data_IF_849591468554
#
_entry.id   IF_849591468554
#
_cell.length_a   1.000
_cell.length_b   1.000
_cell.length_c   1.000
_cell.angle_alpha   90.00
_cell.angle_beta   90.00
_cell.angle_gamma   90.00
#
_symmetry.space_group_name_H-M   'P 1'
#
loop_
_entity.id
_entity.type
_entity.pdbx_description
1 polymer ?
#
# COMPACT_ATOMS: atom_id res chain seq x y z
N UNK A 1 -14.68 -18.67 20.99
CA UNK A 1 -14.75 -17.11 20.69
C UNK A 1 -14.22 -16.84 19.54
N UNK A 2 -15.08 -16.10 18.49
CA UNK A 2 -14.79 -15.55 17.24
C UNK A 2 -13.60 -14.05 17.70
N UNK A 3 -12.63 -14.16 16.86
CA UNK A 3 -12.29 -13.67 16.41
C UNK A 3 -12.38 -12.25 15.22
N UNK A 4 -12.71 -11.07 15.72
CA UNK A 4 -12.68 -9.98 14.52
C UNK A 4 -11.96 -8.94 14.53
N UNK A 5 -11.50 -8.84 13.07
CA UNK A 5 -10.45 -7.84 12.55
C UNK A 5 -10.98 -6.39 12.83
N UNK A 6 -10.70 -5.06 13.12
CA UNK A 6 -10.74 -4.28 13.41
C UNK A 6 -9.88 -3.35 12.16
N UNK A 7 -10.64 -2.64 11.20
CA UNK A 7 -9.60 -2.27 10.27
C UNK A 7 -9.61 -0.88 10.33
N UNK A 8 -9.36 0.39 10.35
CA UNK A 8 -9.01 2.01 10.82
C UNK A 8 -8.48 2.22 9.80
N UNK A 9 -8.54 3.59 9.25
CA UNK A 9 -7.97 4.71 8.71
C UNK A 9 -7.10 4.99 9.87
N UNK A 10 -5.63 5.17 9.07
CA UNK A 10 -4.63 6.01 9.94
C UNK A 10 -5.00 7.24 10.29
N UNK A 11 -5.64 8.28 9.60
CA UNK A 11 -5.76 9.56 9.81
C UNK A 11 -6.78 10.17 10.12
N UNK A 12 -8.11 9.22 9.97
CA UNK A 12 -9.83 9.85 10.29
C UNK A 12 -10.35 8.66 10.99
N UNK A 13 -9.68 7.65 11.45
CA UNK A 13 -10.61 6.47 12.15
C UNK A 13 -11.68 5.46 11.39
N UNK A 14 -12.18 6.04 9.79
CA UNK A 14 -12.61 5.43 9.43
C UNK A 14 -12.65 4.50 8.93
N UNK A 15 -13.79 3.29 9.04
CA UNK A 15 -13.79 2.21 9.28
C UNK A 15 -14.66 1.54 7.57
N UNK A 16 -14.01 0.68 6.90
CA UNK A 16 -14.22 -0.17 6.07
C UNK A 16 -15.82 -0.35 5.89
N UNK A 17 -16.76 -0.42 4.83
CA UNK A 17 -17.40 -1.39 4.46
C UNK A 17 -17.63 -2.47 4.43
N UNK A 18 -18.52 -3.73 4.53
CA UNK A 18 -18.21 -5.22 5.19
C UNK A 18 -17.91 -5.57 4.19
N UNK A 19 -18.06 -5.10 2.63
CA UNK A 19 -17.69 -6.11 2.12
C UNK A 19 -15.90 -5.71 1.63
N UNK A 20 -15.41 -4.22 1.85
CA UNK A 20 -13.79 -3.98 1.82
C UNK A 20 -13.29 -5.06 3.33
N UNK A 21 -13.93 -4.73 4.26
CA UNK A 21 -13.05 -5.39 5.15
C UNK A 21 -13.08 -6.96 5.17
N UNK A 22 -13.87 -7.80 4.30
CA UNK A 22 -13.86 -9.09 4.32
C UNK A 22 -12.31 -9.01 2.87
N UNK A 23 -12.62 -8.39 2.12
CA UNK A 23 -11.14 -8.08 1.21
C UNK A 23 -9.79 -7.80 2.04
N UNK A 24 -10.00 -6.78 3.11
CA UNK A 24 -9.09 -5.77 3.77
C UNK A 24 -8.59 -7.57 4.60
N UNK A 25 -9.18 -8.22 5.25
CA UNK A 25 -9.32 -9.88 5.70
C UNK A 25 -8.38 -10.84 4.71
N UNK A 26 -8.93 -10.61 3.39
CA UNK A 26 -7.77 -11.23 2.43
C UNK A 26 -6.72 -11.11 2.72
N UNK A 27 -6.33 -9.95 2.00
CA UNK A 27 -5.34 -8.81 1.73
C UNK A 27 -4.02 -9.37 3.04
N UNK A 28 -4.55 -9.38 4.13
CA UNK A 28 -4.03 -10.08 5.68
C UNK A 28 -3.02 -11.31 5.43
N UNK A 29 -3.70 -12.18 4.41
CA UNK A 29 -3.00 -13.51 4.07
C UNK A 29 -2.46 -13.93 2.96
N UNK A 30 -2.23 -12.47 2.41
CA UNK A 30 -1.06 -12.36 1.57
C UNK A 30 0.20 -11.87 1.67
N UNK A 31 1.33 -12.68 1.53
CA UNK A 31 3.12 -12.39 1.72
C UNK A 31 3.38 -11.48 0.67
N UNK A 32 3.23 -10.28 1.14
CA UNK A 32 3.45 -9.25 0.55
C UNK A 32 4.44 -7.96 1.46
N UNK A 33 5.12 -7.59 0.48
CA UNK A 33 5.86 -7.07 1.60
C UNK A 33 6.63 -5.61 0.15
N UNK A 34 6.38 -4.16 1.71
CA UNK A 34 6.57 -3.16 0.56
C UNK A 34 6.04 -2.79 0.34
N UNK A 35 4.83 -2.82 -0.31
CA UNK A 35 3.45 -2.63 -1.53
C UNK A 35 2.51 -2.34 -1.35
N UNK A 36 2.13 -1.44 -2.22
CA UNK A 36 0.61 -0.63 -2.43
C UNK A 36 -0.42 -1.55 -3.03
N UNK A 37 -1.98 -2.10 -2.55
CA UNK A 37 -2.37 -2.96 -2.77
C UNK A 37 -4.02 -1.54 -2.37
N UNK A 38 -4.76 -2.11 -3.52
CA UNK A 38 -6.51 -1.59 -3.32
C UNK A 38 -7.07 -2.76 -2.62
N UNK A 39 -7.68 -2.38 -1.59
CA UNK A 39 -8.68 -2.99 -1.21
C UNK A 39 -9.89 -2.56 -2.02
N UNK A 40 -10.71 -3.67 -3.23
CA UNK A 40 -11.56 -3.03 -3.52
C UNK A 40 -12.90 -3.87 -3.05
N UNK A 41 -14.12 -3.07 -2.78
CA UNK A 41 -14.74 -2.29 -3.29
C UNK A 41 -14.23 -0.76 -3.65
N UNK A 42 -14.33 -0.69 -2.00
CA UNK A 42 -14.29 0.88 -1.14
C UNK A 42 -13.03 1.39 -1.56
N UNK A 43 -12.14 1.01 -2.49
CA UNK A 43 -10.48 1.30 -2.95
C UNK A 43 -9.15 2.66 -1.81
N UNK A 44 -9.90 1.08 -0.42
CA UNK A 44 -8.69 1.20 0.32
C UNK A 44 -7.34 0.72 -0.22
N UNK A 45 -6.86 2.12 0.71
CA UNK A 45 -5.23 2.13 -0.05
C UNK A 45 -4.77 0.90 1.36
N UNK A 46 -3.65 -0.36 0.73
CA UNK A 46 -3.10 -0.81 2.03
C UNK A 46 -1.50 -1.08 1.54
N UNK A 47 -1.41 -0.77 2.90
CA UNK A 47 0.84 -0.89 3.25
C UNK A 47 1.19 -2.12 3.53
N UNK A 48 1.69 -2.68 2.88
CA UNK A 48 2.10 -3.86 3.79
C UNK A 48 3.56 -3.89 4.29
N UNK A 49 3.54 -3.06 5.31
CA UNK A 49 4.84 -2.55 6.05
C UNK A 49 5.51 -3.91 6.26
N UNK A 50 5.34 -4.85 6.96
CA UNK A 50 5.72 -6.23 7.09
C UNK A 50 7.26 -6.48 7.36
N UNK A 51 7.70 -6.74 8.68
CA UNK A 51 9.09 -7.14 8.94
C UNK A 51 9.76 -5.65 8.49
N UNK A 52 10.86 -5.93 8.05
CA UNK A 52 11.81 -4.36 7.59
C UNK A 52 10.79 -2.78 7.70
N UNK A 53 10.00 -2.69 6.97
CA UNK A 53 9.00 -1.80 6.77
C UNK A 53 7.91 -1.96 7.60
N UNK A 54 8.10 -2.46 9.05
CA UNK A 54 7.04 -1.90 9.97
C UNK A 54 5.38 -2.66 9.59
N UNK A 55 4.51 -2.06 10.75
CA UNK A 55 3.25 -2.27 10.58
C UNK A 55 2.90 -2.10 9.21
N UNK A 56 1.57 -3.01 9.13
CA UNK A 56 0.80 -2.51 8.21
C UNK A 56 -0.13 -1.48 8.40
N UNK A 57 -0.47 -0.43 7.29
CA UNK A 57 -1.30 0.41 7.47
C UNK A 57 -2.25 0.50 6.55
N UNK A 58 -3.56 1.55 7.09
CA UNK A 58 -4.43 1.54 6.09
C UNK A 58 -5.36 3.08 5.72
N UNK A 59 -5.59 3.27 4.65
CA UNK A 59 -6.35 4.47 4.75
C UNK A 59 -7.67 4.25 3.61
N UNK A 60 -8.23 5.20 4.26
CA UNK A 60 -9.55 5.38 3.31
C UNK A 60 -9.10 6.07 1.77
N UNK A 61 -10.57 6.13 1.21
CA UNK A 61 -10.43 6.60 -0.40
C UNK A 61 -9.73 8.36 -0.16
N UNK A 62 -10.26 8.70 1.12
CA UNK A 62 -9.79 10.25 1.04
C UNK A 62 -8.64 10.37 2.01
N UNK A 63 -8.12 9.64 2.30
CA UNK A 63 -6.40 10.14 2.53
C UNK A 63 -5.46 8.77 2.31
N UNK A 64 -6.14 8.38 0.91
CA UNK A 64 -4.64 7.58 0.26
C UNK A 64 -3.67 8.47 -0.09
N UNK A 65 -3.77 9.76 -0.34
CA UNK A 65 -2.73 10.64 -1.11
C UNK A 65 -1.84 10.70 0.33
N UNK A 66 -2.38 10.58 1.62
CA UNK A 66 -1.68 11.36 2.83
C UNK A 66 -0.84 9.74 3.23
N UNK A 67 -1.22 8.82 2.77
CA UNK A 67 -0.80 7.50 3.21
C UNK A 67 0.76 7.38 2.41
N UNK A 68 0.64 7.98 0.89
CA UNK A 68 1.29 7.84 -0.02
C UNK A 68 2.85 8.37 0.52
N UNK A 69 1.99 9.98 0.41
CA UNK A 69 2.81 10.91 0.88
C UNK A 69 4.12 10.56 2.08
N UNK A 70 3.48 10.10 3.08
CA UNK A 70 3.92 9.89 4.51
C UNK A 70 5.14 8.35 4.12
N UNK A 71 4.56 7.71 3.41
CA UNK A 71 5.61 6.47 2.68
C UNK A 71 6.81 6.32 2.37
N UNK A 72 6.19 7.67 1.04
CA UNK A 72 7.31 8.59 0.55
C UNK A 72 8.37 9.28 1.17
N UNK A 73 8.08 10.26 2.16
CA UNK A 73 8.71 10.68 3.18
C UNK A 73 9.39 9.72 3.71
N UNK A 74 8.95 8.79 4.97
CA UNK A 74 9.06 7.98 5.69
C UNK A 74 10.26 6.69 5.38
N UNK A 75 10.07 6.45 4.22
CA UNK A 75 10.81 5.43 3.68
C UNK A 75 11.76 5.92 2.68
N UNK A 76 11.40 6.86 2.21
CA UNK A 76 11.98 7.83 1.13
C UNK A 76 13.47 7.95 0.72
N UNK A 77 14.15 7.51 1.87
CA UNK A 77 15.63 7.65 2.63
C UNK A 77 16.27 5.82 1.93
N UNK A 78 15.14 5.01 1.93
CA UNK A 78 15.68 4.00 2.29
C UNK A 78 16.01 3.91 0.13
N UNK A 79 17.29 3.65 0.23
CA UNK A 79 17.47 3.83 -1.45
C UNK A 79 17.39 2.54 -2.26
N UNK A 80 16.14 1.81 -1.38
CA UNK A 80 15.82 0.58 -1.95
C UNK A 80 14.16 1.03 -2.04
N UNK A 81 13.77 2.04 -2.60
CA UNK A 81 12.31 2.38 -2.55
C UNK A 81 11.23 1.31 -3.05
N UNK A 82 10.83 0.89 -1.78
CA UNK A 82 9.61 -0.62 -1.69
C UNK A 82 8.71 -0.47 -2.55
N UNK A 83 8.37 0.17 -2.71
CA UNK A 83 7.12 0.89 -3.56
C UNK A 83 7.34 0.89 -4.96
N UNK A 84 8.57 1.38 -5.17
CA UNK A 84 9.09 0.94 -6.81
C UNK A 84 9.34 0.20 -7.75
N UNK A 85 9.34 -1.40 -7.08
CA UNK A 85 9.22 -2.53 -7.62
C UNK A 85 8.11 -3.35 -8.08
N UNK A 86 7.49 -3.17 -9.00
CA UNK A 86 6.83 -4.25 -9.65
C UNK A 86 6.85 -5.51 -10.41
N UNK A 87 6.46 -6.86 -9.74
CA UNK A 87 5.28 -6.96 -8.91
C UNK A 87 6.42 -8.50 -8.08
N UNK A 88 5.58 -8.31 -6.76
CA UNK A 88 5.77 -9.68 -5.90
C UNK A 88 4.53 -10.90 -6.36
N UNK A 89 5.15 -11.38 -7.10
CA UNK A 89 4.05 -12.33 -7.85
C UNK A 89 2.76 -12.78 -6.91
N UNK A 90 2.04 -12.26 -6.22
CA UNK A 90 0.78 -12.03 -5.77
C UNK A 90 -0.17 -10.93 -5.68
N UNK A 91 0.89 -9.75 -5.80
CA UNK A 91 -0.07 -8.77 -5.29
C UNK A 91 -1.07 -8.04 -6.25
N UNK A 92 -2.36 -7.68 -6.13
CA UNK A 92 -2.69 -7.06 -7.13
C UNK A 92 -2.52 -5.70 -7.49
N UNK A 93 -2.13 -5.24 -8.67
CA UNK A 93 -1.50 -4.28 -8.96
C UNK A 93 -2.33 -2.86 -8.27
N UNK A 94 -1.32 -1.86 -8.07
CA UNK A 94 -2.45 -0.22 -7.73
C UNK A 94 -2.54 -0.04 -8.97
N UNK A 95 -3.57 1.22 -9.73
CA UNK A 95 -3.03 2.21 -9.64
C UNK A 95 -2.00 3.46 -9.46
N UNK A 96 -1.67 3.41 -8.42
CA UNK A 96 -0.59 4.06 -7.82
C UNK A 96 0.83 3.35 -7.72
N UNK A 97 0.65 2.28 -7.72
CA UNK A 97 2.39 1.65 -8.27
C UNK A 97 2.59 1.67 -9.39
N UNK A 98 1.62 1.34 -10.43
CA UNK A 98 1.65 1.67 -11.84
C UNK A 98 2.54 3.07 -12.28
N UNK A 99 1.94 4.24 -11.80
CA UNK A 99 2.26 5.59 -11.80
C UNK A 99 3.56 5.72 -11.06
N UNK A 100 3.88 5.16 -9.93
CA UNK A 100 4.95 5.11 -9.18
C UNK A 100 6.31 4.59 -10.43
N UNK A 101 5.56 3.22 -10.81
CA UNK A 101 6.68 3.19 -11.58
C UNK A 101 7.39 3.58 -13.32
N UNK A 102 6.28 4.15 -13.19
CA UNK A 102 6.48 5.26 -14.51
C UNK A 102 7.24 6.22 -14.37
N UNK A 103 7.13 6.83 -13.44
CA UNK A 103 7.86 7.90 -12.68
C UNK A 103 8.94 7.63 -12.16
N UNK A 104 9.54 6.18 -11.91
CA UNK A 104 10.74 5.61 -10.77
C UNK A 104 11.42 5.38 -12.73
N UNK A 105 10.58 4.69 -13.66
CA UNK A 105 11.82 4.13 -14.68
C UNK A 105 11.28 5.52 -15.80
N UNK A 106 11.25 6.02 -15.61
CA UNK A 106 11.14 7.58 -16.99
C UNK A 106 12.01 8.21 -16.09
N UNK A 107 12.70 8.44 -15.22
CA UNK A 107 13.82 9.14 -14.24
C UNK A 107 14.95 8.13 -14.92
N UNK A 108 15.07 6.84 -14.68
CA UNK A 108 16.16 6.29 -15.02
C UNK A 108 16.36 6.19 -16.87
N UNK A 109 15.56 6.51 -17.65
CA UNK A 109 15.65 6.49 -18.69
C UNK A 109 16.54 8.16 -19.62
N UNK A 110 16.84 8.70 -18.35
CA UNK A 110 17.45 9.83 -18.46
C UNK A 110 18.56 9.93 -17.47
N UNK A 111 18.44 9.38 -16.14
CA UNK A 111 19.63 9.22 -15.69
C UNK A 111 21.06 8.21 -16.04
N UNK A 112 21.61 8.49 -16.99
CA UNK A 112 22.91 7.75 -17.63
C UNK A 112 23.73 8.56 -17.69
N UNK A 113 24.61 7.88 -16.37
CA UNK A 113 25.92 8.49 -16.05
C UNK A 113 26.78 7.50 -15.69
#
# INVERSE_FOLDING_TARGET
>A
MPISFIFRCQYCDAQPDPLTQLRLQGAMREFVWGAYQNALPGRWLIWHGRGLYGPARYACPDHRGDLVAYLREHYGTIGFHPWKRPPYPNSLESSDTDHAWITATRRQRWGGF
#
